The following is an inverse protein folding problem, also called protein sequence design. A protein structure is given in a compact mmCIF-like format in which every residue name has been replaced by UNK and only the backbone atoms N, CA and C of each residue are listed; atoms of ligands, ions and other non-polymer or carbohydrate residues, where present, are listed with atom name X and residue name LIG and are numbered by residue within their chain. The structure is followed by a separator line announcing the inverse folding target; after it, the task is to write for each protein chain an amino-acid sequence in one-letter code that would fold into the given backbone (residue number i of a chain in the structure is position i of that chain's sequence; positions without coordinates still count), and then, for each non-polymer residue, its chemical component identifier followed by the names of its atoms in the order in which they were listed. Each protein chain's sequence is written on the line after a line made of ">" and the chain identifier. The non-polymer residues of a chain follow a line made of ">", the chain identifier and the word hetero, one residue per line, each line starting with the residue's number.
data_IF_918263749970
#
_entry.id   IF_918263749970
#
_cell.length_a   1.000
_cell.length_b   1.000
_cell.length_c   1.000
_cell.angle_alpha   90.00
_cell.angle_beta   90.00
_cell.angle_gamma   90.00
#
_symmetry.space_group_name_H-M   'P 1'
#
loop_
_entity.id
_entity.type
_entity.pdbx_description
1 polymer ?
#
# COMPACT_ATOMS: atom_id res chain seq x y z
N UNK A 1 -16.75 -18.67 14.54
CA UNK A 1 -16.38 -18.87 16.10
C UNK A 1 -16.01 -17.39 16.42
N UNK A 2 -16.81 -16.58 17.37
CA UNK A 2 -15.46 -15.35 17.37
C UNK A 2 -14.73 -15.43 18.83
N UNK A 3 -13.70 -14.26 17.91
CA UNK A 3 -12.37 -14.55 19.02
C UNK A 3 -12.49 -13.34 19.43
N UNK A 4 -12.57 -13.40 20.91
CA UNK A 4 -12.64 -12.50 21.90
C UNK A 4 -11.04 -11.99 22.40
N UNK A 5 -10.56 -10.65 21.46
CA UNK A 5 -9.94 -10.13 21.70
C UNK A 5 -9.60 -9.11 23.44
N UNK A 6 -8.91 -9.78 24.07
CA UNK A 6 -8.76 -8.94 25.59
C UNK A 6 -8.63 -7.49 25.55
N UNK A 7 -8.81 -6.51 25.73
CA UNK A 7 -9.38 -5.02 26.15
C UNK A 7 -8.13 -4.47 26.72
N UNK A 8 -7.14 -5.18 26.71
CA UNK A 8 -5.20 -4.66 27.50
C UNK A 8 -4.98 -3.78 25.67
N UNK A 9 -4.79 -2.77 26.40
CA UNK A 9 -3.59 -1.84 25.20
C UNK A 9 -2.78 -2.65 24.69
N UNK A 10 -2.53 -2.56 23.64
CA UNK A 10 -1.03 -2.71 23.28
C UNK A 10 -0.06 -2.39 24.08
N UNK A 11 0.57 -2.60 24.94
CA UNK A 11 2.00 -2.82 26.11
C UNK A 11 3.38 -2.49 25.42
N UNK A 12 3.54 -3.32 23.67
CA UNK A 12 4.20 -3.54 23.89
C UNK A 12 5.92 -4.37 23.99
N UNK A 13 4.68 -5.65 24.84
CA UNK A 13 5.51 -7.01 25.68
C UNK A 13 4.79 -8.13 25.53
N UNK A 14 3.75 -8.59 24.46
CA UNK A 14 3.62 -9.04 23.60
C UNK A 14 4.27 -9.79 22.66
N UNK A 15 5.37 -10.94 22.56
CA UNK A 15 6.17 -11.29 21.91
C UNK A 15 6.13 -11.37 20.32
N UNK A 16 4.69 -11.50 19.77
CA UNK A 16 4.66 -11.85 18.39
C UNK A 16 3.31 -10.96 17.76
N UNK A 17 2.89 -10.15 18.86
CA UNK A 17 1.34 -9.21 18.51
C UNK A 17 1.50 -7.79 18.01
N UNK A 18 1.36 -7.36 16.51
CA UNK A 18 1.55 -6.41 16.04
C UNK A 18 0.38 -5.26 16.78
N UNK A 19 0.51 -4.03 16.69
CA UNK A 19 -0.63 -2.94 16.74
C UNK A 19 -1.77 -3.63 15.35
N UNK A 20 -2.94 -3.16 15.40
CA UNK A 20 -4.42 -3.51 14.24
C UNK A 20 -3.61 -2.43 13.32
N UNK A 21 -3.04 -1.37 13.32
CA UNK A 21 -2.68 -0.40 12.03
C UNK A 21 -1.35 -0.25 12.11
N UNK A 22 -0.59 -1.39 12.48
CA UNK A 22 1.03 -1.76 12.45
C UNK A 22 1.15 -1.40 10.69
N UNK A 23 2.32 -1.05 10.37
CA UNK A 23 2.65 -0.32 9.19
C UNK A 23 3.54 -1.28 8.30
N UNK A 24 3.39 -1.34 7.31
CA UNK A 24 4.44 -2.69 6.28
C UNK A 24 4.64 -1.65 5.37
N UNK A 25 6.12 -1.76 5.80
CA UNK A 25 6.93 -0.87 4.44
C UNK A 25 7.61 -1.86 3.85
N UNK A 26 7.96 -1.69 2.55
CA UNK A 26 8.62 -2.61 1.05
C UNK A 26 8.79 -4.05 1.76
N UNK A 27 7.27 -4.50 2.24
CA UNK A 27 7.10 -5.81 2.82
C UNK A 27 8.25 -6.27 4.26
N UNK A 28 8.25 -5.13 4.90
CA UNK A 28 8.43 -5.29 6.36
C UNK A 28 7.95 -4.48 7.22
N UNK A 29 7.63 -5.12 8.31
CA UNK A 29 6.71 -4.09 9.60
C UNK A 29 7.92 -3.31 10.12
N UNK A 30 7.71 -1.87 10.13
CA UNK A 30 8.43 -1.29 10.95
C UNK A 30 8.71 -1.85 12.46
N UNK A 31 7.63 -2.06 12.98
CA UNK A 31 7.62 -2.63 14.45
C UNK A 31 8.67 -3.87 14.75
N UNK A 32 9.03 -4.44 13.96
CA UNK A 32 9.70 -5.42 13.61
C UNK A 32 11.35 -5.20 13.34
N UNK A 33 11.55 -4.21 12.55
CA UNK A 33 12.49 -3.59 12.44
C UNK A 33 13.42 -2.90 13.55
N UNK A 34 12.25 -2.13 14.55
CA UNK A 34 12.87 -1.20 15.17
C UNK A 34 12.43 -1.26 16.89
N UNK A 35 13.45 -1.69 17.67
CA UNK A 35 12.60 -2.14 18.66
C UNK A 35 12.49 -0.83 19.53
N UNK A 36 10.97 -1.00 20.11
CA UNK A 36 10.69 0.36 21.03
C UNK A 36 9.74 1.09 19.75
N UNK A 37 9.89 0.44 18.68
CA UNK A 37 8.59 1.60 17.90
C UNK A 37 7.39 0.81 18.01
N UNK A 38 6.18 1.69 17.83
CA UNK A 38 4.58 1.02 17.36
C UNK A 38 4.16 2.14 17.03
N UNK A 39 3.71 2.00 15.75
CA UNK A 39 1.88 2.13 15.53
C UNK A 39 1.30 2.63 16.39
N UNK A 40 0.79 3.78 16.36
CA UNK A 40 -0.73 4.34 17.61
C UNK A 40 -1.89 4.36 16.40
N UNK A 41 -1.89 4.85 15.34
CA UNK A 41 -3.07 5.62 14.79
C UNK A 41 -2.24 6.03 13.59
N UNK A 42 -3.17 5.65 12.29
CA UNK A 42 -3.32 5.73 11.06
C UNK A 42 -4.51 6.51 10.48
N UNK A 43 -3.96 8.07 10.14
CA UNK A 43 -5.19 8.79 9.03
C UNK A 43 -5.31 8.82 8.11
N UNK A 44 -6.33 9.79 7.10
CA UNK A 44 -5.87 9.98 6.05
C UNK A 44 -5.96 9.04 5.07
N UNK A 45 -6.80 7.59 5.42
CA UNK A 45 -6.38 6.32 4.37
C UNK A 45 -8.68 5.91 4.35
N UNK A 46 -9.16 6.69 5.24
CA UNK A 46 -10.18 6.43 5.16
C UNK A 46 -11.24 6.79 4.37
N UNK A 47 -11.51 8.41 3.84
CA UNK A 47 -12.06 8.83 3.21
C UNK A 47 -11.63 10.38 2.39
N UNK A 48 -11.72 10.51 0.80
CA UNK A 48 -11.54 11.22 0.36
C UNK A 48 -12.45 12.12 -0.51
N UNK A 49 -12.27 13.56 -0.49
CA UNK A 49 -12.74 14.61 -1.21
C UNK A 49 -12.47 14.25 -2.86
N UNK A 50 -13.35 14.40 -3.78
CA UNK A 50 -12.83 14.43 -4.60
C UNK A 50 -12.64 16.08 -4.80
N UNK A 51 -11.63 16.23 -5.97
CA UNK A 51 -11.29 17.72 -6.73
C UNK A 51 -12.38 18.22 -7.91
N UNK A 52 -13.03 19.18 -7.46
CA UNK A 52 -13.99 19.40 -8.36
C UNK A 52 -13.97 20.54 -8.86
N UNK A 53 -13.68 21.26 -9.77
CA UNK A 53 -13.87 21.76 -10.68
C UNK A 53 -15.02 22.61 -11.84
N UNK A 54 -15.11 23.82 -11.32
CA UNK A 54 -16.89 23.87 -11.37
C UNK A 54 -16.75 25.22 -12.52
N UNK A 55 -17.68 25.43 -13.18
CA UNK A 55 -17.93 27.07 -14.16
C UNK A 55 -19.84 27.17 -13.70
N UNK A 56 -19.90 28.46 -13.31
CA UNK A 56 -20.86 29.37 -13.90
C UNK A 56 -21.05 29.70 -14.95
N UNK A 57 -22.45 29.86 -15.65
CA UNK A 57 -22.73 29.79 -17.21
C UNK A 57 -23.53 31.03 -16.85
N UNK A 58 -23.26 32.70 -17.04
CA UNK A 58 -23.96 33.31 -16.81
C UNK A 58 -24.33 34.09 -15.59
N UNK A 59 -25.93 34.31 -15.54
CA UNK A 59 -26.24 34.56 -14.15
C UNK A 59 -27.23 33.19 -13.88
N UNK A 60 -27.22 31.99 -14.20
CA UNK A 60 -27.80 31.12 -14.00
C UNK A 60 -27.78 30.50 -12.66
N UNK A 61 -28.87 29.90 -12.37
CA UNK A 61 -28.90 29.02 -10.82
C UNK A 61 -27.68 28.22 -10.97
N UNK A 62 -26.40 27.96 -9.90
CA UNK A 62 -25.98 26.57 -9.99
C UNK A 62 -24.69 26.47 -10.87
N UNK A 63 -24.23 25.50 -11.02
CA UNK A 63 -22.66 25.35 -11.34
C UNK A 63 -22.66 23.97 -12.36
N UNK A 64 -21.70 23.97 -13.68
CA UNK A 64 -21.50 22.74 -14.35
C UNK A 64 -20.18 22.65 -13.81
N UNK A 65 -19.93 20.91 -13.58
CA UNK A 65 -18.65 20.64 -13.39
C UNK A 65 -17.71 20.41 -14.74
N UNK A 66 -16.55 20.97 -14.72
CA UNK A 66 -16.09 20.74 -15.52
C UNK A 66 -14.93 19.43 -15.06
N UNK A 67 -14.31 19.53 -14.66
CA UNK A 67 -13.62 18.02 -13.87
C UNK A 67 -13.74 17.77 -12.55
N UNK A 68 -13.77 16.16 -12.41
CA UNK A 68 -13.89 16.08 -11.56
C UNK A 68 -12.57 14.98 -11.11
N UNK A 69 -11.73 15.07 -10.40
CA UNK A 69 -10.25 14.13 -10.30
C UNK A 69 -10.51 13.74 -8.92
N UNK A 70 -9.53 12.50 -8.61
CA UNK A 70 -8.84 11.92 -7.51
C UNK A 70 -7.80 13.05 -7.03
N UNK A 71 -7.34 13.92 -6.15
CA UNK A 71 -6.78 14.48 -5.76
C UNK A 71 -5.20 13.40 -5.00
N UNK A 72 -3.93 14.06 -5.01
CA UNK A 72 -2.99 13.32 -4.16
C UNK A 72 -3.72 13.46 -2.83
N UNK A 73 -3.16 12.48 -1.80
CA UNK A 73 -3.85 12.64 -0.41
C UNK A 73 -2.50 12.41 0.60
N UNK A 74 -2.79 12.39 1.58
CA UNK A 74 -1.63 12.28 2.95
C UNK A 74 -2.16 11.65 4.03
N UNK A 75 -1.30 10.68 4.09
CA UNK A 75 -1.37 9.28 5.26
C UNK A 75 -0.37 9.77 6.63
N UNK A 76 -1.20 10.31 7.77
CA UNK A 76 -0.16 10.72 8.90
C UNK A 76 -0.17 9.32 9.61
N UNK A 77 0.65 8.91 10.30
CA UNK A 77 1.28 7.12 10.97
C UNK A 77 1.69 8.63 12.69
N UNK A 78 0.89 7.88 13.43
CA UNK A 78 1.07 8.10 14.79
C UNK A 78 2.05 6.85 14.74
N UNK A 79 3.09 7.39 15.94
CA UNK A 79 3.62 6.47 16.68
C UNK A 79 4.47 6.43 18.11
N UNK A 80 4.65 5.75 19.05
CA UNK A 80 5.85 5.25 19.61
C UNK A 80 6.38 5.22 19.58
N UNK A 81 7.92 5.83 20.04
CA UNK A 81 9.44 5.60 20.33
C UNK A 81 9.95 5.41 21.70
N UNK A 82 10.57 4.20 22.19
CA UNK A 82 10.91 4.50 23.43
C UNK A 82 11.88 3.10 23.73
N UNK A 83 13.01 3.54 24.03
CA UNK A 83 14.18 2.84 24.53
C UNK A 83 14.91 3.42 25.88
N UNK A 84 15.92 1.92 25.93
CA UNK A 84 16.30 2.58 27.97
C UNK A 84 17.23 3.36 27.81
N UNK A 85 17.63 3.86 26.55
CA UNK A 85 18.90 4.41 26.87
C UNK A 85 19.44 5.70 25.81
N UNK A 86 19.61 6.54 25.71
CA UNK A 86 20.09 7.49 24.82
C UNK A 86 20.61 7.20 23.48
N UNK A 87 21.43 6.21 23.83
CA UNK A 87 22.32 5.77 22.39
C UNK A 87 21.09 4.60 21.65
N UNK A 88 20.35 3.86 21.91
CA UNK A 88 19.65 3.10 21.92
C UNK A 88 18.54 3.96 21.01
N UNK A 89 18.21 4.85 21.55
CA UNK A 89 16.91 5.70 21.45
C UNK A 89 17.39 6.55 20.01
N UNK A 90 18.57 7.04 20.04
CA UNK A 90 19.29 7.89 18.83
C UNK A 90 19.22 6.65 18.07
N UNK A 91 19.95 5.53 17.63
CA UNK A 91 19.99 4.67 16.49
C UNK A 91 18.61 4.19 16.28
N UNK A 92 17.65 4.00 17.31
CA UNK A 92 16.30 3.85 16.55
C UNK A 92 15.83 4.76 15.42
N UNK A 93 16.34 6.29 15.81
CA UNK A 93 15.90 7.41 14.78
C UNK A 93 16.61 7.33 13.37
N UNK A 94 17.67 6.83 13.66
CA UNK A 94 18.74 6.88 12.58
C UNK A 94 18.14 5.58 11.90
N UNK A 95 17.65 4.72 12.17
CA UNK A 95 16.92 3.34 11.56
C UNK A 95 15.52 3.50 11.22
N UNK A 96 14.54 5.05 11.93
CA UNK A 96 13.75 5.16 11.46
C UNK A 96 14.20 6.03 10.29
N UNK A 97 15.01 7.27 9.94
CA UNK A 97 14.89 7.94 8.69
C UNK A 97 15.63 7.00 7.92
N UNK A 98 16.63 6.12 8.06
CA UNK A 98 17.45 4.98 6.94
C UNK A 98 15.69 4.15 6.25
N UNK A 99 14.66 3.69 7.36
CA UNK A 99 13.83 3.21 6.62
C UNK A 99 12.64 3.98 5.98
N UNK A 100 12.39 4.87 6.09
CA UNK A 100 11.20 6.13 5.60
C UNK A 100 11.95 6.81 4.26
N UNK A 101 13.50 6.75 4.28
CA UNK A 101 13.59 7.72 3.31
C UNK A 101 13.85 6.79 1.94
N UNK A 102 13.38 7.47 0.69
CA UNK A 102 13.84 6.86 -0.21
C UNK A 102 12.44 7.77 -1.31
N UNK A 103 12.45 7.69 -2.41
CA UNK A 103 12.05 8.18 -3.70
C UNK A 103 10.55 7.89 -3.72
N UNK A 104 10.44 6.64 -3.51
CA UNK A 104 8.94 6.08 -2.95
C UNK A 104 9.08 4.37 -2.16
N UNK A 105 7.56 3.98 -1.62
CA UNK A 105 7.37 3.41 -0.89
C UNK A 105 6.09 2.88 -0.65
N UNK A 106 6.42 0.90 -1.21
CA UNK A 106 5.13 0.25 -0.82
C UNK A 106 4.59 0.38 0.21
N UNK A 107 3.63 0.89 1.04
CA UNK A 107 3.17 1.22 2.20
C UNK A 107 1.67 0.14 2.39
N UNK A 108 1.49 -0.73 3.46
CA UNK A 108 0.28 -1.65 3.90
C UNK A 108 0.23 -0.96 5.28
N UNK A 109 -1.16 -1.87 5.87
CA UNK A 109 -1.50 -1.51 7.19
C UNK A 109 -2.17 -2.81 7.85
N UNK A 110 -1.74 -3.28 8.80
CA UNK A 110 -2.12 -4.73 9.10
C UNK A 110 -3.73 -5.19 9.21
N UNK A 111 -4.37 -3.94 9.39
CA UNK A 111 -5.87 -4.18 9.49
C UNK A 111 -6.33 -4.10 8.70
N UNK A 112 -6.08 -3.93 6.90
CA UNK A 112 -6.07 -3.87 5.96
C UNK A 112 -4.99 -4.49 4.46
N UNK A 113 -4.71 -5.64 5.06
CA UNK A 113 -3.67 -6.38 4.02
C UNK A 113 -3.65 -6.60 2.56
N UNK A 114 -5.38 -6.13 2.41
CA UNK A 114 -5.54 -6.30 0.95
C UNK A 114 -5.30 -5.25 -0.06
N UNK A 115 -4.64 -4.05 0.61
CA UNK A 115 -4.78 -2.84 0.07
C UNK A 115 -2.85 -2.28 0.44
N UNK A 116 -2.43 -1.14 -0.52
CA UNK A 116 -1.53 -1.04 -0.47
C UNK A 116 -1.35 0.46 -0.76
N UNK A 117 -0.49 1.42 -0.75
CA UNK A 117 -0.17 2.95 -1.38
C UNK A 117 0.86 3.01 -1.65
N UNK A 118 1.56 3.69 -2.92
CA UNK A 118 2.79 4.35 -3.16
C UNK A 118 2.90 5.76 -2.33
N UNK A 119 3.84 5.77 -1.25
CA UNK A 119 4.02 7.01 -0.89
C UNK A 119 5.32 6.78 -0.65
N UNK A 120 5.50 8.89 -0.22
CA UNK A 120 6.74 9.25 0.09
C UNK A 120 6.80 9.73 1.27
N UNK A 121 7.82 9.68 1.81
CA UNK A 121 7.80 10.42 3.43
C UNK A 121 8.35 11.99 3.28
N UNK A 122 7.41 12.42 3.90
CA UNK A 122 6.79 14.07 3.22
C UNK A 122 7.45 15.52 4.70
N UNK A 123 6.82 14.53 5.51
CA UNK A 123 6.89 15.54 7.18
C UNK A 123 6.48 14.87 8.37
N UNK A 124 7.18 15.52 8.88
CA UNK A 124 7.32 15.24 10.60
C UNK A 124 6.57 16.18 11.55
N UNK A 125 5.60 15.84 12.88
CA UNK A 125 5.41 16.63 13.63
C UNK A 125 6.85 16.31 14.73
N UNK A 126 6.72 17.73 15.40
CA UNK A 126 7.51 18.04 16.40
C UNK A 126 7.43 16.92 17.63
N UNK A 127 8.83 16.58 17.75
CA UNK A 127 9.50 15.27 18.59
C UNK A 127 9.91 15.69 19.59
N UNK A 128 9.10 15.28 20.91
CA UNK A 128 9.29 15.61 22.17
C UNK A 128 10.98 15.78 22.42
N UNK A 129 11.80 16.66 23.52
CA UNK A 129 12.63 16.28 23.67
C UNK A 129 13.43 15.93 24.77
N UNK A 130 14.06 15.75 24.73
CA UNK A 130 15.34 15.30 26.78
C UNK A 130 14.23 13.62 27.41
N UNK A 131 14.24 13.18 26.37
CA UNK A 131 13.36 11.97 26.91
C UNK A 131 13.14 11.12 25.74
N UNK A 132 13.73 9.75 25.98
CA UNK A 132 13.45 8.14 25.53
C UNK A 132 12.77 7.74 25.30
N UNK A 133 11.38 8.09 25.60
CA UNK A 133 10.04 7.65 25.53
C UNK A 133 8.82 8.58 24.69
N UNK A 134 8.54 8.54 23.57
CA UNK A 134 8.36 9.55 22.59
C UNK A 134 7.06 9.13 21.90
N UNK A 135 5.96 9.96 21.97
CA UNK A 135 4.83 10.13 20.68
C UNK A 135 5.45 10.82 19.95
N UNK A 136 4.67 11.10 18.25
CA UNK A 136 4.88 11.96 17.44
C UNK A 136 4.11 11.31 15.78
N UNK A 137 3.63 12.03 14.99
CA UNK A 137 3.52 11.72 13.96
C UNK A 137 4.38 11.58 12.44
N UNK A 138 4.33 11.42 11.63
CA UNK A 138 4.55 11.58 10.34
C UNK A 138 4.04 11.67 8.99
N UNK A 139 4.11 12.07 8.35
CA UNK A 139 3.27 12.03 7.00
C UNK A 139 3.41 11.53 5.60
N UNK A 140 3.36 10.67 4.97
CA UNK A 140 3.69 10.06 3.88
C UNK A 140 2.49 10.53 2.57
N UNK A 141 3.29 11.26 2.15
CA UNK A 141 2.77 11.59 0.83
C UNK A 141 1.97 10.38 -0.62
N UNK A 142 1.14 10.62 -0.97
CA UNK A 142 0.29 9.44 -1.66
C UNK A 142 0.03 10.69 -2.93
N UNK A 143 0.77 10.67 -4.00
CA UNK A 143 1.09 11.16 -5.48
C UNK A 143 -0.27 10.82 -6.12
N UNK A 144 -0.88 9.62 -6.50
CA UNK A 144 -2.10 9.44 -6.75
C UNK A 144 -3.50 9.02 -6.42
N UNK A 145 -3.29 9.31 -4.85
CA UNK A 145 -4.24 9.33 -3.66
C UNK A 145 -5.43 7.87 -3.93
N UNK A 146 -5.05 6.97 -4.29
CA UNK A 146 -5.76 5.87 -4.11
C UNK A 146 -4.91 4.73 -3.56
N UNK A 147 -5.41 3.58 -3.27
CA UNK A 147 -5.23 2.09 -2.40
C UNK A 147 -5.26 1.14 -4.13
N UNK A 148 -4.08 0.69 -3.36
CA UNK A 148 -3.96 -0.54 -4.73
C UNK A 148 -4.56 -1.70 -4.19
N UNK A 149 -4.93 -2.48 -4.77
CA UNK A 149 -5.11 -4.14 -4.82
C UNK A 149 -3.92 -4.99 -4.48
N UNK A 150 -3.43 -5.74 -4.19
CA UNK A 150 -2.56 -6.88 -3.91
C UNK A 150 -3.19 -7.95 -4.79
N UNK A 151 -4.39 -8.51 -4.69
CA UNK A 151 -5.06 -9.14 -5.66
C UNK A 151 -4.32 -9.52 -7.14
N UNK A 152 -3.51 -10.62 -7.41
CA UNK A 152 -3.36 -11.07 -8.81
C UNK A 152 -4.61 -11.29 -9.52
N UNK A 153 -4.87 -10.32 -11.01
CA UNK A 153 -5.71 -10.49 -11.77
C UNK A 153 -4.98 -11.57 -12.71
N UNK A 154 -5.97 -12.97 -13.05
CA UNK A 154 -6.02 -13.73 -14.09
C UNK A 154 -6.63 -13.73 -14.80
N UNK A 155 -6.36 -13.36 -16.26
CA UNK A 155 -7.06 -12.86 -17.48
C UNK A 155 -7.20 -14.25 -18.17
N UNK A 156 -8.30 -15.11 -17.78
CA UNK A 156 -8.37 -16.27 -18.54
C UNK A 156 -8.08 -15.85 -20.11
N UNK A 157 -6.95 -16.25 -20.82
CA UNK A 157 -6.78 -15.43 -22.28
C UNK A 157 -6.91 -16.85 -23.10
N UNK A 158 -7.67 -17.67 -22.88
CA UNK A 158 -7.71 -19.19 -24.29
C UNK A 158 -9.01 -18.43 -24.56
N UNK A 159 -8.70 -18.73 -26.32
CA UNK A 159 -9.71 -18.21 -26.94
C UNK A 159 -10.70 -19.33 -27.57
N UNK A 160 -10.23 -20.58 -26.83
CA UNK A 160 -11.22 -21.58 -27.34
C UNK A 160 -11.78 -22.70 -25.89
N UNK A 161 -12.33 -21.40 -25.12
CA UNK A 161 -12.13 -22.23 -23.71
C UNK A 161 -13.97 -22.86 -23.55
N UNK A 162 -14.57 -22.37 -25.39
CA UNK A 162 -16.23 -23.13 -25.17
C UNK A 162 -16.03 -24.68 -26.36
N UNK A 163 -14.80 -24.57 -26.84
CA UNK A 163 -14.69 -25.14 -28.19
C UNK A 163 -14.60 -26.94 -27.88
N UNK A 164 -15.85 -27.48 -27.88
CA UNK A 164 -16.03 -29.28 -28.04
C UNK A 164 -14.58 -30.03 -28.90
N UNK A 165 -14.58 -30.59 -27.47
CA UNK A 165 -13.17 -31.52 -28.35
C UNK A 165 -13.32 -32.47 -29.39
N UNK A 166 -14.49 -32.57 -30.39
CA UNK A 166 -15.03 -33.04 -31.50
C UNK A 166 -14.49 -31.98 -32.81
N UNK A 167 -13.82 -30.87 -32.47
CA UNK A 167 -13.06 -30.01 -33.55
C UNK A 167 -11.53 -30.36 -34.21
N UNK A 168 -10.48 -31.18 -33.04
CA UNK A 168 -9.36 -31.45 -32.75
C UNK A 168 -9.28 -32.48 -33.70
N UNK A 169 -10.25 -33.64 -34.24
CA UNK A 169 -10.04 -34.79 -34.91
C UNK A 169 -10.26 -35.02 -36.31
N UNK A 170 -9.99 -33.67 -37.18
CA UNK A 170 -10.29 -34.02 -38.45
C UNK A 170 -9.07 -33.20 -39.02
N UNK A 171 -7.81 -33.03 -38.76
CA UNK A 171 -6.81 -32.45 -39.71
C UNK A 171 -6.20 -33.69 -39.97
N UNK A 172 -6.36 -34.19 -41.33
CA UNK A 172 -5.37 -36.09 -41.64
C UNK A 172 -4.32 -35.88 -41.43
N UNK A 173 -3.94 -36.87 -41.19
CA UNK A 173 -2.08 -37.41 -41.49
C UNK A 173 -2.07 -37.56 -43.15
N UNK A 174 -2.20 -36.87 -44.15
CA UNK A 174 -1.80 -36.85 -45.32
C UNK A 174 -1.27 -35.93 -45.68
N UNK A 175 -0.03 -35.73 -45.13
CA UNK A 175 0.73 -35.04 -45.29
C UNK A 175 2.56 -35.83 -46.32
N UNK A 176 2.15 -35.82 -47.62
CA UNK A 176 3.21 -35.94 -48.07
C UNK A 176 4.10 -35.45 -49.10
N UNK A 177 5.11 -34.87 -48.70
CA UNK A 177 5.61 -33.77 -49.47
C UNK A 177 6.73 -34.50 -50.66
N UNK A 178 5.99 -33.48 -52.02
CA UNK A 178 7.04 -34.14 -52.78
C UNK A 178 8.33 -32.74 -52.95
N UNK A 179 9.09 -33.99 -53.10
CA UNK A 179 10.53 -33.51 -53.05
C UNK A 179 11.30 -33.04 -54.35
N UNK A 180 11.11 -31.89 -54.91
CA UNK A 180 11.68 -31.22 -55.52
C UNK A 180 13.31 -30.59 -55.42
N UNK A 181 14.05 -31.69 -56.26
CA UNK A 181 15.84 -31.19 -56.08
C UNK A 181 15.97 -29.92 -57.47
N UNK A 182 16.51 -29.15 -56.52
CA UNK A 182 17.65 -27.90 -57.30
C UNK A 182 18.19 -28.18 -58.09
N UNK A 183 17.77 -28.13 -59.81
CA UNK A 183 19.11 -27.71 -60.34
C UNK A 183 20.33 -28.34 -60.67
N UNK A 184 20.92 -29.28 -62.21
CA UNK A 184 22.19 -29.14 -62.79
C UNK A 184 21.83 -29.72 -64.26
#
# INVERSE_FOLDING_TARGET
>A
MYDFRETTPFTGSDDNQRPAEAMLIDGQYIEDLIPGYSTLQVSGRELLSQSIEKQTIGKSDGDFIQYARNPSREIVVGYRLAASDNLSFRQAFYKLNSILHGDSHQVSFNDDPSKYWIATFSDIDDVPKGRNAITSSFTLFVPDGIAHSVATQTADNMPYKDLSDNLLHNTGDDWNPIVWSTDG
#
